data_IF_993051428048
#
_entry.id   IF_993051428048
#
_cell.length_a   1.000
_cell.length_b   1.000
_cell.length_c   1.000
_cell.angle_alpha   90.00
_cell.angle_beta   90.00
_cell.angle_gamma   90.00
#
_symmetry.space_group_name_H-M   'P 1'
#
loop_
_entity.id
_entity.type
_entity.pdbx_description
1 polymer ?
#
# COMPACT_ATOMS: atom_id res chain seq x y z
N UNK A 1 2.30 -2.63 -17.10
CA UNK A 1 1.55 -1.83 -18.51
C UNK A 1 1.45 -0.58 -18.44
N UNK A 2 1.80 -0.02 -19.42
CA UNK A 2 1.67 1.30 -19.09
C UNK A 2 0.62 2.45 -19.50
N UNK A 3 0.24 3.44 -19.47
CA UNK A 3 -1.14 4.46 -19.13
C UNK A 3 -1.79 4.35 -20.39
N UNK A 4 -0.90 4.41 -21.61
CA UNK A 4 -1.52 4.68 -22.93
C UNK A 4 -1.98 3.34 -23.54
N UNK A 5 -1.25 2.06 -23.31
CA UNK A 5 -1.52 0.51 -23.34
C UNK A 5 -2.87 0.28 -22.59
N UNK A 6 -3.16 1.10 -21.59
CA UNK A 6 -4.28 0.68 -20.42
C UNK A 6 -5.27 1.63 -21.43
N UNK A 7 -5.30 2.87 -21.53
CA UNK A 7 -6.71 3.63 -22.45
C UNK A 7 -6.90 2.91 -23.70
N UNK A 8 -6.07 2.45 -24.48
CA UNK A 8 -6.03 1.73 -25.86
C UNK A 8 -6.69 0.46 -26.04
N UNK A 9 -6.33 -0.26 -24.74
CA UNK A 9 -6.98 -1.90 -24.50
C UNK A 9 -8.32 -1.60 -24.36
N UNK A 10 -8.86 -0.40 -23.79
CA UNK A 10 -9.82 0.17 -23.22
C UNK A 10 -10.93 0.80 -24.12
N UNK A 11 -10.26 0.78 -25.49
CA UNK A 11 -10.93 1.75 -26.33
C UNK A 11 -11.41 2.90 -25.39
N UNK A 12 -10.40 3.39 -24.97
CA UNK A 12 -10.32 5.08 -24.88
C UNK A 12 -9.96 6.13 -25.38
N UNK A 13 -9.46 6.14 -26.47
CA UNK A 13 -8.73 6.66 -27.54
C UNK A 13 -7.28 6.60 -27.78
N UNK A 14 -6.49 7.04 -28.58
CA UNK A 14 -5.00 6.82 -28.53
C UNK A 14 -4.25 7.89 -28.17
N UNK A 15 -3.86 7.57 -27.25
CA UNK A 15 -3.28 8.88 -26.37
C UNK A 15 -1.80 8.82 -26.35
N UNK A 16 -1.04 10.20 -26.74
CA UNK A 16 0.44 10.43 -26.19
C UNK A 16 0.52 10.85 -25.37
N UNK A 17 1.90 10.90 -24.65
CA UNK A 17 2.76 11.80 -23.73
C UNK A 17 2.82 12.32 -24.66
N UNK A 18 2.35 14.05 -23.76
CA UNK A 18 2.67 15.48 -23.95
C UNK A 18 3.97 15.73 -23.10
N UNK A 19 5.39 16.15 -23.60
CA UNK A 19 5.92 15.50 -22.87
C UNK A 19 6.62 17.34 -22.69
N UNK A 20 6.10 18.25 -22.70
CA UNK A 20 6.01 20.25 -23.14
C UNK A 20 5.15 20.25 -21.65
N UNK A 21 4.25 19.17 -21.29
CA UNK A 21 3.20 19.83 -20.28
C UNK A 21 3.32 18.10 -19.26
N UNK A 22 4.36 17.75 -18.93
CA UNK A 22 4.94 16.66 -18.14
C UNK A 22 6.14 17.40 -17.38
N UNK A 23 6.48 17.30 -16.43
CA UNK A 23 7.17 17.11 -15.06
C UNK A 23 7.75 16.51 -14.43
N UNK A 24 8.58 16.75 -13.66
CA UNK A 24 8.80 16.44 -11.74
C UNK A 24 8.07 17.22 -10.95
N UNK A 25 7.11 16.76 -10.09
CA UNK A 25 6.32 17.81 -9.00
C UNK A 25 7.12 17.36 -7.72
N UNK A 26 8.11 18.88 -8.00
CA UNK A 26 8.83 19.06 -6.49
C UNK A 26 8.41 19.02 -5.43
N UNK A 27 6.82 19.72 -5.31
CA UNK A 27 6.27 19.55 -4.02
C UNK A 27 6.20 17.91 -2.88
N UNK A 28 5.42 17.10 -4.24
CA UNK A 28 5.67 16.10 -3.87
C UNK A 28 6.67 14.92 -3.79
N UNK A 29 8.02 15.44 -4.34
CA UNK A 29 9.09 14.42 -4.20
C UNK A 29 9.95 14.62 -2.94
N UNK A 30 10.61 13.48 -2.07
CA UNK A 30 10.85 13.61 -0.77
C UNK A 30 11.57 12.64 -1.01
N UNK A 31 12.97 13.32 -0.05
CA UNK A 31 13.39 12.22 1.13
C UNK A 31 13.39 11.58 2.40
N UNK A 32 13.13 10.46 2.85
CA UNK A 32 12.98 10.16 4.21
C UNK A 32 14.30 8.98 4.50
N UNK A 33 14.40 8.61 5.57
CA UNK A 33 15.24 7.57 5.87
C UNK A 33 15.54 6.81 5.15
N UNK A 34 14.23 5.80 5.10
CA UNK A 34 14.18 4.89 4.42
C UNK A 34 13.58 4.45 3.17
N UNK A 35 13.22 5.33 2.50
CA UNK A 35 12.38 5.61 1.50
C UNK A 35 12.69 7.00 0.77
N UNK A 36 12.79 6.80 -0.47
CA UNK A 36 12.65 8.34 -1.67
C UNK A 36 11.29 7.91 -2.65
N UNK A 37 10.88 9.01 -2.86
CA UNK A 37 9.10 9.51 -3.27
C UNK A 37 9.96 10.36 -4.37
N UNK A 38 9.27 10.00 -5.22
CA UNK A 38 9.17 10.96 -7.05
C UNK A 38 8.29 10.95 -7.19
N UNK A 39 7.31 11.66 -7.36
CA UNK A 39 6.06 12.38 -8.27
C UNK A 39 6.39 12.89 -9.46
N UNK A 40 6.05 12.20 -10.48
CA UNK A 40 5.75 12.79 -12.00
C UNK A 40 4.45 13.16 -12.18
N UNK A 41 4.18 14.62 -12.44
CA UNK A 41 2.86 15.22 -13.78
C UNK A 41 3.24 14.86 -15.18
N UNK A 42 2.70 13.92 -15.52
CA UNK A 42 2.40 13.04 -16.61
C UNK A 42 1.05 13.49 -17.25
N UNK A 43 1.05 14.54 -18.02
CA UNK A 43 -0.41 14.96 -19.38
C UNK A 43 -0.21 14.00 -20.80
N UNK A 44 -1.72 13.39 -20.89
CA UNK A 44 -1.57 12.55 -21.93
C UNK A 44 -2.94 13.26 -22.75
N UNK A 45 -2.42 13.30 -24.56
CA UNK A 45 -3.20 14.02 -25.19
C UNK A 45 -3.87 12.71 -25.92
N UNK A 46 -4.69 13.36 -26.55
CA UNK A 46 -5.96 12.37 -27.88
C UNK A 46 -6.85 13.47 -28.00
N UNK A 47 -6.78 13.40 -29.70
CA UNK A 47 -7.90 13.77 -30.27
C UNK A 47 -9.29 12.96 -30.78
N UNK A 48 -9.59 11.89 -30.45
CA UNK A 48 -10.58 11.31 -29.96
C UNK A 48 -11.14 10.18 -28.71
N UNK A 49 -10.71 11.18 -27.44
CA UNK A 49 -10.68 10.68 -26.22
C UNK A 49 -11.67 9.84 -26.01
N UNK A 50 -12.05 8.46 -25.45
CA UNK A 50 -12.92 8.01 -24.87
C UNK A 50 -14.53 7.95 -24.32
N UNK A 51 -15.30 7.41 -24.65
CA UNK A 51 -16.74 7.63 -23.46
C UNK A 51 -16.31 7.77 -21.93
N UNK A 52 -15.36 7.17 -21.45
CA UNK A 52 -15.15 7.15 -19.67
C UNK A 52 -14.21 8.03 -19.63
N UNK A 53 -13.05 8.66 -20.23
CA UNK A 53 -12.84 9.53 -20.27
C UNK A 53 -13.00 11.08 -20.55
N UNK A 54 -14.12 11.06 -21.16
CA UNK A 54 -14.79 12.13 -21.48
C UNK A 54 -15.97 12.19 -20.22
N UNK A 55 -16.24 11.47 -20.08
CA UNK A 55 -17.31 11.39 -18.23
C UNK A 55 -16.35 11.77 -17.20
N UNK A 56 -15.22 12.23 -17.38
CA UNK A 56 -14.40 12.21 -15.93
C UNK A 56 -13.40 13.58 -16.18
N UNK A 57 -12.79 13.71 -17.50
CA UNK A 57 -11.82 15.02 -17.90
C UNK A 57 -12.60 15.98 -18.24
N UNK A 58 -12.48 17.29 -17.93
CA UNK A 58 -13.22 18.53 -18.71
C UNK A 58 -13.08 18.71 -20.01
N UNK A 59 -12.25 18.20 -20.80
CA UNK A 59 -12.22 18.48 -21.90
C UNK A 59 -12.53 16.51 -22.97
N UNK A 60 -11.30 15.71 -21.85
CA UNK A 60 -11.11 14.88 -22.93
C UNK A 60 -10.24 14.49 -23.39
N UNK A 61 -9.75 15.23 -24.21
CA UNK A 61 -8.54 15.79 -25.24
C UNK A 61 -7.29 15.87 -24.27
N UNK A 62 -7.15 15.93 -23.09
CA UNK A 62 -6.10 16.33 -22.27
C UNK A 62 -6.48 15.74 -21.07
N UNK A 63 -5.08 15.13 -20.86
CA UNK A 63 -5.66 13.96 -19.23
C UNK A 63 -4.19 14.22 -18.63
N UNK A 64 -4.35 14.83 -17.32
CA UNK A 64 -2.75 15.04 -16.07
C UNK A 64 -3.24 13.83 -15.22
N UNK A 65 -2.42 13.27 -15.15
CA UNK A 65 -1.83 12.19 -14.34
C UNK A 65 -1.37 12.50 -12.98
N UNK A 66 -0.97 12.01 -11.80
CA UNK A 66 0.44 12.18 -11.11
C UNK A 66 0.55 10.49 -10.75
N UNK A 67 2.22 10.75 -10.97
CA UNK A 67 2.52 9.10 -11.41
C UNK A 67 3.63 9.54 -10.04
N UNK A 68 3.51 8.55 -8.76
CA UNK A 68 3.93 7.88 -8.02
C UNK A 68 5.26 7.15 -7.80
N UNK A 69 6.37 7.06 -7.59
CA UNK A 69 7.48 6.21 -7.52
C UNK A 69 7.77 6.68 -6.09
N UNK A 70 7.93 4.95 -5.25
CA UNK A 70 9.03 4.92 -4.20
C UNK A 70 9.30 3.73 -4.34
N UNK A 71 11.32 4.90 -3.84
CA UNK A 71 12.09 4.06 -3.62
C UNK A 71 12.76 3.40 -2.29
N UNK A 72 12.31 2.03 -2.17
CA UNK A 72 12.38 1.65 -0.45
C UNK A 72 13.36 0.89 -0.46
N UNK A 73 14.26 1.58 0.61
CA UNK A 73 15.28 0.20 1.17
C UNK A 73 14.64 -0.86 1.49
N UNK A 74 15.28 -1.81 0.92
CA UNK A 74 15.16 -3.20 1.36
C UNK A 74 15.41 -3.56 2.68
N UNK A 75 14.62 -4.84 3.47
CA UNK A 75 15.23 -5.01 4.73
C UNK A 75 16.53 -5.67 5.05
N UNK A 76 17.36 -5.47 6.31
CA UNK A 76 18.09 -6.39 6.56
C UNK A 76 18.08 -7.88 6.78
N UNK A 77 18.91 -8.99 6.80
CA UNK A 77 18.75 -10.43 6.50
C UNK A 77 17.95 -10.64 7.61
N UNK A 78 17.44 -12.12 7.16
CA UNK A 78 16.68 -12.52 8.58
C UNK A 78 15.37 -12.50 8.94
N UNK A 79 14.53 -12.26 7.55
CA UNK A 79 12.96 -12.48 7.47
C UNK A 79 12.93 -14.10 6.94
N UNK A 80 12.12 -14.41 7.97
CA UNK A 80 11.71 -16.19 7.21
C UNK A 80 10.40 -15.78 6.05
N UNK A 81 10.78 -16.13 5.00
CA UNK A 81 9.11 -16.25 4.31
C UNK A 81 8.66 -17.51 4.38
N UNK A 82 7.21 -17.03 4.44
CA UNK A 82 6.21 -18.09 4.96
C UNK A 82 4.96 -18.86 3.63
N UNK A 83 5.26 -19.82 3.24
CA UNK A 83 3.88 -20.48 2.55
C UNK A 83 2.40 -20.00 2.73
N UNK A 84 1.86 -19.55 1.86
CA UNK A 84 0.17 -19.15 1.99
C UNK A 84 -0.64 -20.31 2.27
N UNK A 85 -1.04 -20.43 3.35
CA UNK A 85 -2.04 -21.95 3.62
C UNK A 85 -3.24 -21.29 3.05
N UNK A 86 -4.17 -21.85 2.07
CA UNK A 86 -4.97 -21.29 1.54
C UNK A 86 -6.65 -21.69 2.74
N UNK A 87 -6.58 -22.22 3.72
CA UNK A 87 -7.28 -21.87 4.51
C UNK A 87 -7.38 -20.92 5.44
N UNK A 88 -6.31 -19.40 5.56
CA UNK A 88 -5.95 -18.51 6.30
C UNK A 88 -6.08 -17.91 5.09
N UNK A 89 -6.85 -16.47 5.46
CA UNK A 89 -7.38 -15.84 4.41
C UNK A 89 -6.03 -14.61 4.17
N UNK A 90 -4.63 -14.45 3.91
CA UNK A 90 -3.67 -14.11 3.27
C UNK A 90 -3.34 -13.76 2.35
N UNK A 91 -3.10 -12.31 1.92
CA UNK A 91 -2.14 -11.61 0.82
C UNK A 91 -0.56 -12.12 0.86
N UNK A 92 -0.09 -11.52 -0.25
CA UNK A 92 1.31 -12.02 -0.49
C UNK A 92 1.50 -12.03 -2.16
N UNK A 93 2.97 -12.37 -2.44
CA UNK A 93 3.41 -12.21 -3.57
C UNK A 93 3.27 -13.77 -3.72
N UNK A 94 2.75 -14.21 -4.98
CA UNK A 94 3.04 -15.04 -6.15
C UNK A 94 4.10 -15.38 -6.92
N UNK A 95 5.65 -16.28 -6.85
CA UNK A 95 6.43 -16.44 -7.28
C UNK A 95 5.99 -17.98 -8.46
N UNK A 96 7.09 -17.82 -9.39
CA UNK A 96 6.85 -19.24 -10.26
C UNK A 96 8.35 -19.97 -9.83
N UNK A 97 8.57 -21.06 -9.44
CA UNK A 97 9.93 -21.62 -9.12
C UNK A 97 10.08 -22.77 -10.26
N UNK A 98 10.52 -22.59 -11.31
CA UNK A 98 10.89 -22.71 -12.54
C UNK A 98 11.73 -24.06 -12.65
N UNK A 99 12.43 -24.53 -11.26
CA UNK A 99 12.89 -25.91 -11.04
C UNK A 99 12.18 -26.82 -10.34
N UNK A 100 10.55 -26.47 -10.37
CA UNK A 100 9.78 -27.83 -9.53
C UNK A 100 9.77 -28.92 -10.39
N UNK A 101 8.98 -30.24 -10.59
CA UNK A 101 8.65 -31.20 -11.54
C UNK A 101 7.71 -31.42 -11.80
N UNK A 102 7.89 -31.60 -13.16
CA UNK A 102 6.71 -31.07 -14.43
C UNK A 102 5.32 -31.57 -13.30
N UNK A 103 4.97 -32.82 -12.37
CA UNK A 103 3.84 -33.38 -12.08
C UNK A 103 3.32 -31.96 -10.91
N UNK A 104 4.24 -31.11 -10.71
CA UNK A 104 3.95 -30.12 -9.41
C UNK A 104 3.77 -28.96 -9.91
N UNK A 105 2.99 -27.81 -9.05
CA UNK A 105 2.49 -26.53 -9.32
C UNK A 105 3.58 -25.55 -8.89
N UNK A 106 4.23 -25.37 -10.20
CA UNK A 106 5.12 -24.01 -10.09
C UNK A 106 4.84 -22.90 -9.21
N UNK A 107 3.76 -22.36 -9.15
CA UNK A 107 3.32 -21.72 -7.94
C UNK A 107 3.22 -21.68 -6.33
N UNK A 108 4.51 -20.63 -6.45
CA UNK A 108 4.80 -20.44 -5.03
C UNK A 108 4.33 -18.81 -4.38
N UNK A 109 3.24 -19.14 -3.55
CA UNK A 109 2.36 -18.19 -2.97
C UNK A 109 2.84 -18.08 -0.89
N UNK A 110 3.28 -17.01 -1.41
CA UNK A 110 4.00 -16.42 -0.14
C UNK A 110 3.09 -15.64 0.82
N UNK A 111 2.71 -16.14 2.56
CA UNK A 111 1.99 -14.86 3.03
C UNK A 111 2.87 -13.30 3.35
N UNK A 112 2.21 -12.38 2.83
CA UNK A 112 2.43 -11.19 3.57
C UNK A 112 2.14 -10.89 5.08
N UNK A 113 3.32 -10.90 5.74
CA UNK A 113 3.38 -10.86 7.13
C UNK A 113 4.25 -9.52 7.73
N UNK A 114 3.87 -9.27 8.82
CA UNK A 114 5.00 -8.42 9.73
C UNK A 114 5.65 -9.47 9.90
N UNK A 115 7.32 -9.10 10.53
CA UNK A 115 8.48 -9.70 11.42
C UNK A 115 7.59 -9.42 13.31
N UNK A 116 7.51 -10.23 13.58
CA UNK A 116 7.13 -9.90 15.19
C UNK A 116 8.24 -11.10 15.72
N UNK A 117 8.85 -10.60 16.95
CA UNK A 117 9.42 -11.74 17.82
C UNK A 117 9.49 -11.51 19.25
N UNK A 118 9.55 -12.48 20.58
CA UNK A 118 9.32 -12.04 21.60
C UNK A 118 10.65 -12.01 21.72
N UNK A 119 10.49 -10.90 22.83
CA UNK A 119 11.81 -10.24 23.90
C UNK A 119 12.55 -12.11 24.66
N UNK A 120 11.54 -12.72 24.79
CA UNK A 120 11.58 -14.39 25.62
C UNK A 120 10.74 -15.29 24.82
N UNK A 121 11.49 -15.66 23.95
CA UNK A 121 10.83 -16.97 22.95
C UNK A 121 10.51 -18.16 24.03
N UNK A 122 10.59 -18.56 25.24
CA UNK A 122 10.72 -19.59 25.95
C UNK A 122 9.13 -18.87 26.85
N UNK A 123 9.10 -17.81 26.86
CA UNK A 123 8.14 -17.44 28.12
C UNK A 123 6.91 -17.44 27.07
N UNK A 124 5.45 -17.89 27.91
CA UNK A 124 4.03 -17.97 26.94
C UNK A 124 3.42 -16.82 26.95
N UNK A 125 4.17 -15.57 27.68
CA UNK A 125 3.61 -14.31 27.34
C UNK A 125 4.77 -13.31 27.23
N UNK A 126 5.12 -12.22 25.90
CA UNK A 126 6.28 -12.09 26.12
C UNK A 126 5.98 -10.62 25.32
N UNK A 127 6.72 -9.72 25.64
CA UNK A 127 6.50 -8.04 24.42
C UNK A 127 7.15 -8.72 23.66
N UNK A 128 6.98 -7.95 22.49
CA UNK A 128 7.23 -7.64 21.11
C UNK A 128 8.90 -7.12 21.53
N UNK A 129 9.13 -7.93 20.38
CA UNK A 129 10.54 -6.42 20.45
C UNK A 129 10.61 -5.32 19.79
N UNK A 130 9.80 -5.56 18.66
CA UNK A 130 9.08 -4.53 18.00
C UNK A 130 7.89 -4.53 17.69
N UNK A 131 6.95 -4.08 18.59
CA UNK A 131 5.31 -3.77 18.31
C UNK A 131 5.23 -3.06 16.84
N UNK A 132 4.37 -4.05 16.17
CA UNK A 132 4.11 -3.95 15.10
C UNK A 132 2.53 -2.25 15.20
N UNK A 133 2.98 -1.36 14.99
CA UNK A 133 2.20 0.24 15.10
C UNK A 133 1.70 0.61 13.59
N UNK A 134 -0.07 1.03 14.00
CA UNK A 134 -0.34 1.30 12.49
C UNK A 134 -0.90 3.00 12.97
N UNK A 135 -1.19 3.51 12.25
CA UNK A 135 -1.36 4.98 12.34
C UNK A 135 -2.23 5.90 11.33
N UNK A 136 -3.41 5.97 12.72
CA UNK A 136 -4.83 6.79 11.56
C UNK A 136 -4.73 8.48 10.98
N UNK A 137 -4.49 8.13 9.55
CA UNK A 137 -4.94 9.44 9.15
C UNK A 137 -5.32 10.35 10.13
N UNK A 138 -4.52 11.66 10.03
CA UNK A 138 -4.88 12.61 11.00
C UNK A 138 -6.15 13.05 10.29
N UNK A 139 -6.62 13.24 8.72
CA UNK A 139 -7.46 13.87 7.62
C UNK A 139 -8.96 13.01 8.17
N UNK A 140 -8.93 12.16 9.08
CA UNK A 140 -10.38 11.29 9.15
C UNK A 140 -10.53 12.20 10.15
N UNK A 141 -12.40 12.50 10.36
CA UNK A 141 -12.70 13.67 10.90
C UNK A 141 -13.48 12.60 11.91
N UNK A 142 -13.58 13.24 12.91
CA UNK A 142 -14.42 12.46 14.04
C UNK A 142 -15.91 12.65 13.85
N UNK A 143 -16.84 11.38 14.19
CA UNK A 143 -16.29 10.64 15.18
C UNK A 143 -15.55 9.44 14.85
N UNK A 144 -15.38 9.46 13.58
CA UNK A 144 -15.06 8.48 12.49
C UNK A 144 -13.35 7.69 13.03
N UNK A 145 -12.42 8.92 13.19
CA UNK A 145 -11.35 8.55 13.87
C UNK A 145 -11.05 8.01 15.09
N UNK A 146 -11.79 8.33 15.92
CA UNK A 146 -11.79 7.99 17.39
C UNK A 146 -12.50 6.50 17.39
N UNK A 147 -13.09 6.28 16.35
CA UNK A 147 -13.77 4.85 15.78
C UNK A 147 -12.90 3.42 15.08
N UNK A 148 -12.35 4.34 14.58
CA UNK A 148 -10.92 3.24 14.05
C UNK A 148 -9.93 3.31 15.00
N UNK A 149 -9.43 3.82 15.26
CA UNK A 149 -8.90 3.57 16.46
C UNK A 149 -8.75 2.79 17.39
N UNK A 150 -10.30 2.81 18.01
CA UNK A 150 -10.75 1.44 19.01
C UNK A 150 -10.91 0.07 18.18
N UNK A 151 -11.55 0.47 16.88
CA UNK A 151 -11.90 -0.93 16.25
C UNK A 151 -10.48 -1.56 16.06
N UNK A 152 -9.58 -0.79 15.24
CA UNK A 152 -8.16 -1.21 14.93
C UNK A 152 -7.51 -1.51 16.26
N UNK A 153 -7.33 -0.99 17.46
CA UNK A 153 -6.85 -1.43 18.29
C UNK A 153 -7.61 -2.96 18.87
N UNK A 154 -8.34 -3.38 18.82
CA UNK A 154 -8.75 -4.47 19.09
C UNK A 154 -8.61 -5.88 18.30
N UNK A 155 -7.30 -5.67 17.79
CA UNK A 155 -6.76 -6.57 16.82
C UNK A 155 -5.65 -7.26 18.27
N UNK A 156 -4.87 -6.13 18.99
CA UNK A 156 -4.23 -6.51 20.13
C UNK A 156 -4.72 -7.35 20.78
N UNK A 157 -5.92 -7.98 20.79
CA UNK A 157 -6.68 -8.72 21.65
C UNK A 157 -6.15 -10.01 21.12
N UNK A 158 -5.94 -10.22 20.08
CA UNK A 158 -5.62 -11.63 19.20
C UNK A 158 -4.12 -11.87 19.43
N UNK A 159 -3.46 -11.08 19.44
CA UNK A 159 -2.19 -10.94 19.90
C UNK A 159 -2.02 -10.96 21.28
N UNK A 160 -2.93 -10.59 22.28
CA UNK A 160 -2.40 -11.07 23.47
C UNK A 160 -2.56 -12.85 23.48
N UNK A 161 -3.73 -13.12 22.92
CA UNK A 161 -4.67 -14.45 22.80
C UNK A 161 -3.03 -15.37 22.48
N UNK A 162 -2.42 -14.82 21.84
CA UNK A 162 -0.95 -15.56 20.84
C UNK A 162 -0.06 -15.64 21.46
N UNK A 163 0.06 -14.93 22.82
CA UNK A 163 0.84 -14.83 23.54
C UNK A 163 2.09 -13.49 23.66
N UNK A 164 1.43 -12.85 22.46
CA UNK A 164 2.66 -11.07 22.38
C UNK A 164 2.15 -10.52 23.49
N UNK A 165 2.50 -9.58 24.47
CA UNK A 165 2.21 -8.73 25.29
C UNK A 165 1.92 -7.71 24.18
N UNK A 166 1.26 -6.77 24.61
CA UNK A 166 0.99 -4.92 23.93
C UNK A 166 1.95 -4.48 22.60
N UNK A 167 1.51 -5.52 21.67
CA UNK A 167 2.64 -5.85 20.67
C UNK A 167 1.79 -5.46 19.29
N UNK A 168 0.76 -5.12 19.16
CA UNK A 168 -0.34 -4.05 18.32
C UNK A 168 -0.90 -2.98 18.91
N UNK A 169 -0.36 -1.96 18.17
CA UNK A 169 -0.95 -0.83 18.74
C UNK A 169 -1.52 -0.08 17.52
N UNK A 170 -2.66 1.38 17.71
CA UNK A 170 -2.75 2.16 16.88
C UNK A 170 -2.85 3.36 17.42
N UNK A 171 -2.52 3.93 16.76
CA UNK A 171 -2.43 5.71 17.23
C UNK A 171 -2.63 6.55 15.99
N UNK A 172 -2.63 8.00 16.19
CA UNK A 172 -3.16 8.71 15.00
C UNK A 172 -1.95 9.18 14.87
N UNK A 173 -1.75 9.77 13.34
CA UNK A 173 -0.25 9.57 13.14
C UNK A 173 0.38 11.31 13.75
N UNK A 174 1.66 11.49 14.21
CA UNK A 174 1.86 12.79 14.71
C UNK A 174 2.27 13.76 14.27
N UNK A 175 1.95 14.74 14.67
CA UNK A 175 1.70 15.90 14.13
C UNK A 175 2.98 16.29 13.62
N UNK A 176 3.73 16.53 12.32
CA UNK A 176 4.73 17.02 11.29
C UNK A 176 5.58 15.35 10.44
N UNK A 177 4.52 14.17 10.77
CA UNK A 177 5.19 13.52 10.27
C UNK A 177 4.54 13.45 8.56
N UNK A 178 4.84 12.53 7.44
CA UNK A 178 4.58 12.77 6.66
C UNK A 178 4.43 11.33 6.38
N UNK A 179 2.91 11.08 6.11
CA UNK A 179 2.41 9.36 5.48
C UNK A 179 2.47 8.82 4.54
N UNK A 180 3.64 9.40 3.84
CA UNK A 180 4.71 8.88 2.97
C UNK A 180 6.20 8.41 3.54
N UNK A 181 5.76 8.08 4.41
CA UNK A 181 7.04 7.60 5.53
C UNK A 181 7.11 6.06 5.38
N UNK A 182 7.69 5.59 5.00
CA UNK A 182 7.44 3.95 5.35
C UNK A 182 7.94 3.64 6.55
N UNK A 183 8.43 3.86 7.42
CA UNK A 183 8.62 3.99 8.96
C UNK A 183 7.18 3.54 9.87
N UNK A 184 6.50 4.44 8.95
CA UNK A 184 4.93 4.63 9.44
C UNK A 184 3.97 3.60 8.91
N UNK A 185 3.14 2.26 9.46
CA UNK A 185 2.34 2.09 8.90
C UNK A 185 1.07 2.36 9.02
N UNK A 186 0.58 3.18 7.56
CA UNK A 186 -0.64 3.86 7.74
C UNK A 186 -1.99 3.06 7.55
N UNK A 187 -3.00 3.64 8.11
CA UNK A 187 -4.21 3.40 7.78
C UNK A 187 -5.13 4.86 7.11
N UNK A 188 -5.04 5.12 5.85
CA UNK A 188 -5.49 6.07 5.02
C UNK A 188 -6.76 6.15 5.04
N UNK A 189 -7.39 7.41 5.31
CA UNK A 189 -8.76 7.86 4.71
C UNK A 189 -8.74 8.42 3.39
N UNK A 190 -9.46 7.88 2.74
CA UNK A 190 -9.54 7.98 1.04
C UNK A 190 -11.29 8.54 1.03
N UNK A 191 -11.33 9.79 0.63
CA UNK A 191 -12.82 10.36 -0.24
C UNK A 191 -13.16 9.72 -1.38
N UNK A 192 -14.20 9.17 -1.76
CA UNK A 192 -15.01 8.36 -3.04
C UNK A 192 -15.95 8.75 -3.04
N UNK A 193 -16.14 8.38 -4.71
CA UNK A 193 -17.78 8.98 -4.98
C UNK A 193 -18.47 8.42 -4.09
N UNK A 194 -18.28 6.60 -4.15
CA UNK A 194 -19.57 5.81 -3.65
C UNK A 194 -18.87 5.39 -2.63
N UNK A 195 -19.96 4.49 -1.80
CA UNK A 195 -19.76 3.66 -0.70
C UNK A 195 -18.69 2.72 -1.23
N UNK A 196 -17.82 2.07 -0.11
CA UNK A 196 -17.47 1.28 -0.18
C UNK A 196 -16.77 0.67 0.90
N UNK A 197 -16.06 -0.08 1.38
CA UNK A 197 -15.00 -0.97 2.48
C UNK A 197 -13.96 -0.55 2.76
N UNK A 198 -13.61 -0.80 3.35
CA UNK A 198 -11.78 -0.70 3.58
C UNK A 198 -11.45 -1.96 3.03
N UNK A 199 -10.07 -2.07 2.37
CA UNK A 199 -9.11 -2.90 2.05
C UNK A 199 -7.65 -2.54 3.21
N UNK A 200 -7.32 -3.89 3.20
CA UNK A 200 -5.95 -4.25 3.96
C UNK A 200 -5.34 -5.28 3.86
#
# INVERSE_FOLDING_TARGET
RGVIEQLESRGQGDFSLDEDRSAIHLPATRSFPENTEVEAMLTFTSDEPGGLVRGVAATGQAVTLRQHHSFIQLPGPGFETRIADPRVGVNGPTLYDYATPIDQDMRVRLTARHRIERTDPEAERSPAVEPIVYYVDPGTPEPVRSALVEGASWWNQAFEAAGFVDAFQVRVLPEGVDPQDIRYNMIHWTHRRTRGYSYG
#
